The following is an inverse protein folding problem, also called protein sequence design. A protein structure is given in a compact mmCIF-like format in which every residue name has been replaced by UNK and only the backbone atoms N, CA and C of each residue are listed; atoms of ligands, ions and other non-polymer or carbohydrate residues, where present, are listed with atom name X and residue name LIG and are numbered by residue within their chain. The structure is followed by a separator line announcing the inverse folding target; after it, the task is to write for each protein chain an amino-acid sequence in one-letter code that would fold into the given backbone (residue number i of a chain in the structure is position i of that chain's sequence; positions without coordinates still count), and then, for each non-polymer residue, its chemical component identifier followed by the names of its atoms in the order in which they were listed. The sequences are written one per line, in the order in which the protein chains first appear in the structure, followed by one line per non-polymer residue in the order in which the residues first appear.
data_IF_650635848810
#
_entry.id   IF_650635848810
#
_cell.length_a   1.000
_cell.length_b   1.000
_cell.length_c   1.000
_cell.angle_alpha   90.00
_cell.angle_beta   90.00
_cell.angle_gamma   90.00
#
_symmetry.space_group_name_H-M   'P 1'
#
loop_
_entity.id
_entity.type
_entity.pdbx_description
1 polymer ?
#
# COMPACT_ATOMS: atom_id res chain seq x y z
N UNK A 1 9.52 1.07 4.62
CA UNK A 1 8.64 1.07 4.75
C UNK A 1 8.02 -0.14 4.14
N UNK A 2 7.60 -0.66 3.17
CA UNK A 2 6.99 -0.80 2.35
C UNK A 2 8.19 -2.77 2.79
N UNK A 3 8.99 -2.66 2.24
CA UNK A 3 9.73 -4.16 2.62
C UNK A 3 10.21 -4.70 3.63
N UNK A 4 9.96 -3.36 4.94
CA UNK A 4 9.67 -4.29 6.12
C UNK A 4 8.14 -4.28 6.73
N UNK A 5 7.47 -4.14 5.92
CA UNK A 5 6.12 -4.55 6.03
C UNK A 5 5.77 -5.82 5.62
N UNK A 6 6.87 -6.01 4.15
CA UNK A 6 6.81 -7.65 3.65
C UNK A 6 7.08 -8.67 4.40
N UNK A 7 8.45 -7.93 5.25
CA UNK A 7 9.04 -9.19 5.87
C UNK A 7 8.54 -9.46 7.36
N UNK A 8 7.46 -8.75 8.22
CA UNK A 8 6.92 -8.74 9.26
C UNK A 8 6.16 -10.31 8.99
N UNK A 9 5.78 -11.01 10.37
CA UNK A 9 5.44 -12.07 10.71
C UNK A 9 4.36 -11.78 11.28
N UNK A 10 3.28 -12.35 11.07
CA UNK A 10 1.87 -12.15 11.39
C UNK A 10 1.82 -12.86 12.74
N UNK A 11 1.41 -12.31 13.98
CA UNK A 11 1.26 -13.35 14.98
C UNK A 11 0.41 -12.58 16.17
N UNK A 12 -0.26 -13.35 17.10
CA UNK A 12 -1.46 -13.10 17.92
C UNK A 12 -1.32 -11.83 18.76
N UNK A 13 0.18 -11.29 18.58
CA UNK A 13 0.94 -10.29 19.83
C UNK A 13 0.79 -9.05 18.79
N UNK A 14 0.89 -8.91 18.05
CA UNK A 14 1.13 -7.39 16.88
C UNK A 14 0.07 -7.25 16.36
N UNK A 15 -0.53 -6.68 16.63
CA UNK A 15 -1.77 -6.30 15.80
C UNK A 15 -1.47 -5.10 15.17
N UNK A 16 -1.66 -5.28 13.73
CA UNK A 16 -1.46 -3.91 12.69
C UNK A 16 -2.24 -2.43 12.86
N UNK A 17 -1.69 -1.51 13.46
CA UNK A 17 -2.41 -0.63 13.00
C UNK A 17 -2.98 0.05 11.66
N UNK A 18 -3.44 0.50 11.22
CA UNK A 18 -4.25 1.59 9.88
C UNK A 18 -3.01 2.22 9.43
N UNK A 19 -2.38 3.10 10.29
CA UNK A 19 -0.98 3.45 10.07
C UNK A 19 0.73 2.95 10.02
N UNK A 20 0.13 1.44 10.33
CA UNK A 20 1.44 0.17 9.83
C UNK A 20 1.24 -0.21 7.77
N UNK A 21 0.35 0.17 7.84
CA UNK A 21 -0.16 -0.40 6.41
C UNK A 21 0.53 0.76 5.50
N UNK A 22 1.92 0.41 4.52
CA UNK A 22 2.29 1.56 3.58
C UNK A 22 1.18 2.23 1.89
N UNK A 23 -0.14 2.56 3.15
CA UNK A 23 -0.85 2.78 1.93
C UNK A 23 -0.57 3.63 0.49
N UNK A 24 -1.01 3.22 -0.56
CA UNK A 24 -0.38 3.76 -2.02
C UNK A 24 -0.53 5.36 -1.75
N UNK A 25 -0.86 6.38 -1.29
CA UNK A 25 -1.54 7.89 -1.30
C UNK A 25 0.15 8.69 -1.26
N UNK A 26 -0.18 9.84 -2.01
CA UNK A 26 0.50 10.86 -1.79
C UNK A 26 0.80 11.39 -0.31
N UNK A 27 -0.29 11.40 0.47
CA UNK A 27 -0.37 11.98 2.06
C UNK A 27 0.58 11.16 3.17
N UNK A 28 0.91 11.90 4.19
CA UNK A 28 1.47 11.34 4.70
C UNK A 28 1.23 10.77 6.41
N UNK A 29 1.34 9.20 6.04
CA UNK A 29 0.46 7.77 6.52
C UNK A 29 -0.17 8.94 8.59
N UNK A 30 -0.20 10.23 8.58
CA UNK A 30 -0.70 10.27 9.68
C UNK A 30 -1.66 11.60 9.73
N UNK A 31 -1.88 12.15 8.38
CA UNK A 31 -2.45 12.83 8.22
C UNK A 31 -4.11 12.43 7.50
N UNK A 32 -4.41 10.91 7.61
CA UNK A 32 -5.88 10.81 7.14
C UNK A 32 -5.50 9.64 7.51
N UNK A 33 -7.23 9.31 7.82
CA UNK A 33 -7.75 7.75 8.00
C UNK A 33 -8.45 6.71 7.04
N UNK A 34 -8.75 5.65 7.75
CA UNK A 34 -9.54 4.66 6.84
C UNK A 34 -10.32 5.31 6.01
N UNK A 35 -11.41 6.08 6.63
CA UNK A 35 -12.32 7.17 5.19
C UNK A 35 -11.50 7.99 4.15
N UNK A 36 -10.33 8.12 4.35
CA UNK A 36 -9.97 9.22 3.46
C UNK A 36 -9.10 8.24 2.29
N UNK A 37 -9.18 7.08 2.42
CA UNK A 37 -8.58 6.39 1.28
C UNK A 37 -9.78 5.97 0.41
N UNK A 38 -9.41 6.62 -0.69
CA UNK A 38 -10.41 6.38 -1.63
C UNK A 38 -9.68 5.94 -3.25
N UNK A 39 -10.30 5.56 -3.78
CA UNK A 39 -10.04 5.08 -5.30
C UNK A 39 -8.81 6.25 -6.17
N UNK A 40 -9.57 7.28 -5.96
CA UNK A 40 -8.90 8.86 -6.57
C UNK A 40 -7.29 9.07 -5.66
N UNK A 41 -6.99 8.90 -4.71
CA UNK A 41 -5.79 9.13 -4.28
C UNK A 41 -4.96 7.76 -4.33
N UNK A 42 -5.09 6.55 -4.70
CA UNK A 42 -4.70 5.26 -5.58
C UNK A 42 -3.98 5.46 -6.74
N UNK A 43 -5.42 5.98 -7.41
CA UNK A 43 -4.80 6.61 -8.74
C UNK A 43 -3.85 7.34 -8.96
N UNK A 44 -4.17 8.77 -8.43
CA UNK A 44 -3.33 9.77 -8.35
C UNK A 44 -1.81 9.27 -7.95
N UNK A 45 -1.58 8.77 -6.67
CA UNK A 45 -0.20 7.92 -6.64
C UNK A 45 0.32 7.16 -7.85
N UNK A 46 -0.76 6.17 -8.47
CA UNK A 46 -0.09 6.19 -9.18
C UNK A 46 0.40 6.23 -10.82
N UNK A 47 -0.79 7.20 -10.46
CA UNK A 47 -0.17 8.16 -11.86
C UNK A 47 1.13 9.08 -11.74
N UNK A 48 1.32 9.60 -10.93
CA UNK A 48 2.50 9.86 -9.99
C UNK A 48 3.53 9.39 -10.13
N UNK A 49 3.89 8.21 -9.87
CA UNK A 49 4.64 7.38 -9.83
C UNK A 49 5.24 6.79 -11.30
N UNK A 50 3.70 6.72 -12.21
CA UNK A 50 4.24 6.35 -14.12
C UNK A 50 5.12 7.33 -14.14
N UNK A 51 4.93 8.91 -14.26
CA UNK A 51 6.03 9.74 -14.07
C UNK A 51 7.27 10.19 -14.01
N UNK A 52 7.51 8.74 -13.33
CA UNK A 52 8.69 8.97 -12.33
C UNK A 52 9.78 7.76 -12.40
N UNK A 53 8.74 6.51 -13.23
CA UNK A 53 9.57 5.58 -13.71
C UNK A 53 9.73 4.94 -14.68
N UNK A 54 10.31 3.76 -15.55
CA UNK A 54 10.44 3.34 -16.42
C UNK A 54 9.35 2.49 -16.63
N UNK A 55 8.68 2.34 -17.56
CA UNK A 55 7.36 1.45 -17.97
C UNK A 55 7.57 0.05 -17.36
N UNK A 56 8.96 -0.78 -17.55
CA UNK A 56 8.41 -1.88 -17.32
C UNK A 56 8.94 -2.16 -15.53
N UNK A 57 9.59 -0.72 -14.57
CA UNK A 57 9.90 -0.77 -13.62
C UNK A 57 8.83 -0.37 -13.04
N UNK A 58 7.54 0.54 -13.71
CA UNK A 58 6.30 0.72 -12.85
C UNK A 58 5.36 -0.13 -13.18
N UNK A 59 5.01 -0.88 -14.46
CA UNK A 59 4.75 -2.82 -14.53
C UNK A 59 4.87 -3.45 -13.11
N UNK A 60 6.10 -3.56 -12.79
CA UNK A 60 6.35 -4.77 -11.70
C UNK A 60 5.57 -3.80 -10.12
N UNK A 61 6.13 -2.45 -10.07
CA UNK A 61 5.65 -2.16 -9.19
C UNK A 61 4.11 -2.08 -8.93
N UNK A 62 3.24 -2.06 -9.77
CA UNK A 62 1.92 -2.05 -9.65
C UNK A 62 1.44 -3.46 -9.54
N UNK A 63 2.29 -4.27 -9.93
CA UNK A 63 1.74 -5.60 -10.11
C UNK A 63 2.24 -6.27 -7.86
N UNK A 64 3.21 -5.75 -8.18
CA UNK A 64 3.49 -6.12 -6.31
C UNK A 64 2.66 -5.58 -5.60
N UNK A 65 2.43 -4.19 -5.41
CA UNK A 65 1.31 -3.24 -4.97
C UNK A 65 0.03 -3.94 -5.00
N UNK A 66 -0.54 -4.48 -5.80
CA UNK A 66 -1.64 -5.15 -5.93
C UNK A 66 -1.84 -6.32 -4.86
N UNK A 67 -0.65 -7.25 -5.20
CA UNK A 67 -0.67 -8.72 -4.22
C UNK A 67 -0.80 -8.18 -2.60
N UNK A 68 0.26 -6.90 -2.43
CA UNK A 68 0.52 -6.47 -1.15
C UNK A 68 -0.83 -5.84 -0.41
N UNK A 69 -2.08 -5.34 -1.41
CA UNK A 69 -3.14 -4.78 -1.21
C UNK A 69 -4.10 -5.73 -1.79
N UNK A 70 -4.09 -7.24 -1.69
CA UNK A 70 -4.78 -7.56 -2.17
C UNK A 70 -6.41 -8.06 -0.86
N UNK A 71 -7.21 -8.06 -1.29
CA UNK A 71 -8.57 -7.95 -0.06
C UNK A 71 -8.06 -9.55 0.56
N UNK A 72 -8.15 -10.66 -0.40
CA UNK A 72 -7.85 -12.41 0.03
C UNK A 72 -6.50 -12.13 1.13
N UNK A 73 -5.74 -11.32 0.93
CA UNK A 73 -4.57 -11.40 2.06
C UNK A 73 -5.02 -10.33 2.95
N UNK A 74 -5.85 -9.61 2.91
CA UNK A 74 -6.68 -9.14 4.56
C UNK A 74 -7.74 -10.19 4.90
N UNK A 75 -8.75 -10.73 3.82
CA UNK A 75 -9.44 -11.55 4.48
C UNK A 75 -9.44 -13.08 4.67
N UNK A 76 -8.40 -13.42 4.55
CA UNK A 76 -7.77 -15.09 5.20
C UNK A 76 -7.35 -14.48 6.50
N UNK A 77 -7.53 -13.39 7.35
CA UNK A 77 -7.51 -13.40 8.34
C UNK A 77 -8.63 -13.24 9.46
#
# INVERSE_FOLDING_TARGET
LSDAFDARKFGAGQPFLFEDVPWPTLRQPLTFGPEDIDWSEVETFFGAARGRMRWTDYSTFVEKSHRRFHPDRWRSR
#
